data_IF_052727028775
#
_entry.id   IF_052727028775
#
_cell.length_a   1.000
_cell.length_b   1.000
_cell.length_c   1.000
_cell.angle_alpha   90.00
_cell.angle_beta   90.00
_cell.angle_gamma   90.00
#
_symmetry.space_group_name_H-M   'P 1'
#
loop_
_entity.id
_entity.type
_entity.pdbx_description
1 polymer ?
#
# COMPACT_ATOMS: atom_id res chain seq x y z
N UNK A 1 16.98 -28.92 11.22
CA UNK A 1 16.56 -27.80 10.20
C UNK A 1 16.33 -26.93 11.20
N UNK A 2 17.35 -25.60 11.34
CA UNK A 2 16.79 -24.60 12.15
C UNK A 2 15.81 -23.92 12.02
N UNK A 3 14.95 -23.45 12.71
CA UNK A 3 13.91 -22.90 12.80
C UNK A 3 14.46 -21.38 12.66
N UNK A 4 13.79 -20.65 12.43
CA UNK A 4 14.81 -19.20 12.39
C UNK A 4 13.44 -18.23 12.59
N UNK A 5 12.96 -17.91 13.98
CA UNK A 5 12.30 -17.64 14.22
C UNK A 5 12.07 -15.74 13.84
N UNK A 6 10.78 -15.37 13.15
CA UNK A 6 11.29 -13.63 13.03
C UNK A 6 10.64 -12.86 13.96
N UNK A 7 11.27 -12.26 14.61
CA UNK A 7 11.24 -11.37 15.62
C UNK A 7 9.71 -10.29 15.51
N UNK A 8 9.36 -10.56 14.47
CA UNK A 8 8.51 -9.25 14.15
C UNK A 8 7.04 -10.27 14.40
N UNK A 9 6.67 -11.33 14.37
CA UNK A 9 5.38 -11.91 15.17
C UNK A 9 5.92 -12.71 16.55
N UNK A 10 7.10 -12.75 16.87
CA UNK A 10 6.95 -12.97 18.60
C UNK A 10 6.23 -12.58 19.41
N UNK A 11 6.87 -10.61 19.36
CA UNK A 11 6.45 -9.76 20.01
C UNK A 11 7.46 -10.27 21.19
N UNK A 12 9.02 -10.31 20.95
CA UNK A 12 9.80 -10.66 22.54
C UNK A 12 9.63 -10.18 23.80
N UNK A 13 8.45 -9.06 23.70
CA UNK A 13 7.91 -8.81 25.10
C UNK A 13 6.54 -8.78 25.04
N UNK A 14 5.54 -10.12 24.40
CA UNK A 14 4.23 -10.28 24.17
C UNK A 14 4.40 -12.09 23.97
N UNK A 15 5.59 -12.49 24.00
CA UNK A 15 5.69 -13.86 23.71
C UNK A 15 5.22 -14.69 25.24
N UNK A 16 4.23 -15.32 25.45
CA UNK A 16 3.76 -15.92 26.83
C UNK A 16 4.34 -16.96 27.03
N UNK A 17 4.90 -18.00 26.25
CA UNK A 17 6.16 -19.52 26.25
C UNK A 17 7.17 -19.51 25.75
N UNK A 18 8.01 -18.50 25.61
CA UNK A 18 9.53 -18.72 25.82
C UNK A 18 10.48 -19.72 25.34
N UNK A 19 9.75 -20.71 26.66
CA UNK A 19 10.46 -22.11 26.46
C UNK A 19 9.53 -22.81 25.45
N UNK A 20 8.61 -22.36 24.60
CA UNK A 20 8.27 -23.37 23.15
C UNK A 20 9.11 -23.87 22.33
N UNK A 21 9.26 -25.17 22.16
CA UNK A 21 10.55 -25.19 21.01
C UNK A 21 9.90 -25.21 19.36
N UNK A 22 8.82 -24.80 18.93
CA UNK A 22 7.92 -25.00 17.89
C UNK A 22 7.18 -23.37 17.77
N UNK A 23 6.59 -23.36 17.10
CA UNK A 23 5.59 -22.27 16.64
C UNK A 23 4.20 -22.42 16.65
N UNK A 24 3.40 -21.84 17.51
CA UNK A 24 1.74 -22.15 17.16
C UNK A 24 1.38 -22.25 15.70
N UNK A 25 -0.06 -22.76 15.52
CA UNK A 25 -0.60 -23.50 14.37
C UNK A 25 -0.61 -22.16 13.40
N UNK A 26 -1.01 -21.06 13.99
CA UNK A 26 -1.27 -19.65 13.40
C UNK A 26 -0.26 -19.13 12.63
N UNK A 27 0.91 -19.15 13.41
CA UNK A 27 2.24 -18.43 13.07
C UNK A 27 3.05 -19.32 11.37
N UNK A 28 2.63 -21.23 11.62
CA UNK A 28 3.62 -22.14 10.98
C UNK A 28 2.50 -21.39 9.68
N UNK A 29 1.13 -21.21 9.85
CA UNK A 29 0.27 -21.15 8.62
C UNK A 29 0.88 -19.82 8.06
N UNK A 30 0.67 -18.49 8.52
CA UNK A 30 1.38 -17.46 8.33
C UNK A 30 2.73 -17.63 7.59
N UNK A 31 3.72 -18.25 8.15
CA UNK A 31 4.76 -18.40 7.71
C UNK A 31 4.73 -19.17 6.18
N UNK A 32 4.32 -20.09 6.29
CA UNK A 32 4.17 -21.02 4.89
C UNK A 32 2.95 -20.61 3.79
N UNK A 33 2.05 -20.01 4.12
CA UNK A 33 1.76 -19.24 3.39
C UNK A 33 2.35 -18.89 2.31
N UNK A 34 2.63 -18.51 1.11
CA UNK A 34 3.35 -17.66 0.44
C UNK A 34 2.47 -16.52 -0.26
N UNK A 35 1.12 -16.69 -0.57
CA UNK A 35 0.15 -16.13 -1.11
C UNK A 35 -0.15 -14.80 0.23
N UNK A 36 0.36 -14.83 1.26
CA UNK A 36 0.19 -13.78 1.97
C UNK A 36 1.66 -12.76 2.25
N UNK A 37 2.29 -13.27 1.78
CA UNK A 37 3.69 -12.78 1.05
C UNK A 37 3.59 -11.74 0.06
N UNK A 38 2.59 -11.88 -1.00
CA UNK A 38 2.58 -11.94 -2.47
C UNK A 38 1.58 -10.98 -3.12
N UNK A 39 0.74 -11.52 -2.09
CA UNK A 39 -0.69 -11.13 -2.50
C UNK A 39 -1.26 -9.58 -2.05
N UNK A 40 -2.20 -8.92 -2.62
CA UNK A 40 -2.94 -8.08 -2.21
C UNK A 40 -3.77 -8.26 -1.32
N UNK A 41 -4.22 -7.74 -0.39
CA UNK A 41 -5.33 -8.72 0.54
C UNK A 41 -6.24 -7.13 1.34
N UNK A 42 -7.66 -7.67 1.58
CA UNK A 42 -8.54 -7.54 2.12
C UNK A 42 -8.88 -7.95 3.36
N UNK A 43 -8.42 -7.38 4.82
CA UNK A 43 -8.79 -8.36 5.63
C UNK A 43 -9.85 -7.61 6.37
N UNK A 44 -11.23 -8.41 6.62
CA UNK A 44 -12.34 -8.06 7.33
C UNK A 44 -11.91 -8.68 8.57
N UNK A 45 -12.93 -7.82 9.97
CA UNK A 45 -13.06 -8.33 11.00
C UNK A 45 -14.58 -9.26 11.02
N UNK A 46 -15.61 -8.77 10.52
CA UNK A 46 -16.78 -9.30 10.98
C UNK A 46 -17.95 -9.69 9.22
N UNK A 47 -17.95 -10.29 8.43
CA UNK A 47 -17.78 -11.57 9.00
C UNK A 47 -15.92 -11.74 8.72
N UNK A 48 -15.59 -12.15 9.62
CA UNK A 48 -13.95 -12.96 9.33
C UNK A 48 -13.08 -12.90 8.01
N UNK A 49 -12.91 -12.43 7.00
CA UNK A 49 -12.33 -13.06 5.58
C UNK A 49 -10.79 -12.18 5.29
N UNK A 50 -10.42 -13.23 5.01
CA UNK A 50 -8.81 -12.76 4.10
C UNK A 50 -9.62 -12.76 2.67
N UNK A 51 -9.86 -11.61 1.68
CA UNK A 51 -9.45 -11.78 0.33
C UNK A 51 -8.58 -11.11 -0.32
N UNK A 52 -8.23 -12.07 -1.97
CA UNK A 52 -6.80 -11.74 -2.44
C UNK A 52 -7.71 -10.37 -3.20
N UNK A 53 -7.40 -9.76 -3.83
CA UNK A 53 -7.42 -8.08 -4.69
C UNK A 53 -6.53 -7.99 -5.76
N UNK A 54 -7.37 -7.57 -7.21
CA UNK A 54 -6.73 -7.34 -7.71
C UNK A 54 -6.30 -5.85 -7.88
N UNK A 55 -5.50 -5.03 -8.86
CA UNK A 55 -4.63 -3.72 -8.43
C UNK A 55 -6.25 -2.89 -8.91
N UNK A 56 -6.91 -3.05 -9.81
CA UNK A 56 -7.75 -2.56 -9.95
C UNK A 56 -9.16 -2.83 -8.96
N UNK A 57 -9.21 -3.66 -8.45
CA UNK A 57 -9.62 -3.71 -6.60
C UNK A 57 -9.40 -3.11 -5.43
N UNK A 58 -8.41 -2.97 -5.50
CA UNK A 58 -6.87 -2.19 -4.47
C UNK A 58 -7.31 -0.94 -4.86
N UNK A 59 -7.54 -0.23 -5.88
CA UNK A 59 -7.77 1.00 -6.27
C UNK A 59 -9.02 1.64 -6.07
N UNK A 60 -10.25 0.55 -5.62
CA UNK A 60 -11.31 1.10 -5.55
C UNK A 60 -11.46 1.21 -4.01
N UNK A 61 -10.89 0.02 -2.94
CA UNK A 61 -11.04 0.06 -1.38
C UNK A 61 -9.86 1.34 -1.03
N UNK A 62 -9.24 1.74 -1.34
CA UNK A 62 -8.03 2.69 -1.40
C UNK A 62 -8.69 4.02 -1.81
N UNK A 63 -10.16 4.23 -2.53
CA UNK A 63 -10.76 5.22 -2.89
C UNK A 63 -11.35 6.02 -1.89
N UNK A 64 -11.65 5.19 -1.01
CA UNK A 64 -12.14 5.59 0.58
C UNK A 64 -11.07 5.80 1.70
N UNK A 65 -11.71 6.10 3.21
CA UNK A 65 -10.83 5.81 4.30
C UNK A 65 -11.27 4.48 4.32
N UNK A 66 -10.10 3.73 5.21
CA UNK A 66 -10.41 2.08 5.55
C UNK A 66 -11.08 2.13 6.86
N UNK A 67 -12.33 0.89 6.57
CA UNK A 67 -13.26 0.83 7.81
C UNK A 67 -12.41 0.51 9.21
N UNK A 68 -12.79 0.33 10.41
CA UNK A 68 -12.24 -0.26 11.78
C UNK A 68 -12.36 -1.45 11.54
N UNK A 69 -13.12 -1.74 10.76
CA UNK A 69 -13.33 -3.21 10.68
C UNK A 69 -12.77 -4.20 9.61
N UNK A 70 -11.83 -3.33 9.01
CA UNK A 70 -11.01 -4.04 7.39
C UNK A 70 -9.79 -3.28 8.00
N UNK A 71 -8.81 -4.50 6.93
CA UNK A 71 -7.49 -4.13 6.90
C UNK A 71 -6.74 -4.34 5.32
N UNK A 72 -6.16 -3.46 4.78
CA UNK A 72 -5.46 -3.55 3.39
C UNK A 72 -3.74 -3.94 3.60
N UNK A 73 -3.71 -5.08 3.30
CA UNK A 73 -2.14 -5.67 3.25
C UNK A 73 -1.50 -5.63 1.77
N UNK A 74 -0.59 -4.85 1.78
CA UNK A 74 -0.11 -4.59 0.74
C UNK A 74 1.36 -4.53 0.51
N UNK A 75 2.11 -5.88 -0.13
CA UNK A 75 3.49 -6.28 -0.27
C UNK A 75 4.19 -5.22 -1.58
N UNK A 76 4.93 -4.10 -1.17
CA UNK A 76 5.34 -4.05 -2.09
C UNK A 76 6.79 -3.91 -2.84
N UNK A 77 6.89 -4.90 -1.67
CA UNK A 77 7.62 -5.99 -2.79
C UNK A 77 7.55 -7.64 -2.42
N UNK A 78 6.90 -8.19 -3.52
CA UNK A 78 6.25 -9.66 -3.34
C UNK A 78 7.43 -10.35 -2.67
N UNK A 79 6.91 -11.16 -1.63
CA UNK A 79 7.74 -12.46 -1.59
C UNK A 79 8.81 -11.94 -0.23
N UNK A 80 8.96 -10.44 -0.43
CA UNK A 80 10.47 -10.37 0.34
C UNK A 80 9.65 -10.39 2.01
N UNK A 81 8.87 -9.62 2.56
CA UNK A 81 8.44 -9.62 4.00
C UNK A 81 6.84 -10.42 3.74
N UNK A 82 6.87 -10.96 5.39
CA UNK A 82 5.42 -10.76 5.59
C UNK A 82 5.18 -9.36 6.23
N UNK A 83 3.82 -9.04 5.63
CA UNK A 83 2.90 -7.85 5.72
C UNK A 83 2.13 -8.30 6.66
N UNK A 84 1.24 -9.06 6.40
CA UNK A 84 -0.03 -9.13 7.16
C UNK A 84 0.08 -9.30 8.48
N UNK A 85 1.22 -9.89 9.50
CA UNK A 85 1.76 -9.82 10.98
C UNK A 85 1.30 -7.96 11.48
N UNK A 86 1.45 -7.00 10.44
CA UNK A 86 1.72 -5.58 10.79
C UNK A 86 0.14 -4.81 10.40
N UNK A 87 -0.63 -5.65 9.59
CA UNK A 87 -1.91 -5.28 9.63
C UNK A 87 -2.87 -5.10 10.95
N UNK A 88 -3.27 -3.56 10.85
CA UNK A 88 -4.06 -2.93 11.78
C UNK A 88 -5.27 -2.51 11.00
N UNK A 89 -6.47 -2.81 12.14
CA UNK A 89 -7.58 -2.28 11.34
C UNK A 89 -7.77 -0.65 11.44
N UNK A 90 -8.36 -0.51 10.17
CA UNK A 90 -8.64 1.18 9.74
C UNK A 90 -7.31 1.69 8.82
N UNK A 91 -6.61 0.78 8.57
CA UNK A 91 -5.12 0.65 7.77
C UNK A 91 -4.57 0.37 7.10
N UNK A 92 -3.65 0.70 6.11
CA UNK A 92 -2.89 0.04 5.15
C UNK A 92 -1.74 -0.66 5.67
N UNK A 93 -1.64 -1.91 5.76
CA UNK A 93 -0.21 -2.29 5.61
C UNK A 93 0.76 -2.75 4.46
N UNK A 94 1.99 -1.63 4.65
CA UNK A 94 2.86 -2.11 3.66
C UNK A 94 4.40 -2.23 4.06
N UNK A 95 4.73 -3.74 3.92
CA UNK A 95 5.79 -3.89 4.22
C UNK A 95 5.85 -4.28 5.70
N UNK A 96 6.36 -2.97 6.44
CA UNK A 96 6.58 -3.26 7.86
C UNK A 96 5.66 -2.03 8.54
N UNK A 97 4.78 -1.30 8.06
CA UNK A 97 4.20 -0.01 8.52
C UNK A 97 3.04 -0.53 7.81
N UNK A 98 1.99 0.53 9.18
CA UNK A 98 0.85 0.35 8.99
C UNK A 98 0.36 1.76 9.10
N UNK A 99 0.32 2.31 7.53
CA UNK A 99 -0.03 3.44 7.25
C UNK A 99 -1.80 4.02 7.47
N UNK A 100 -1.71 5.30 8.41
CA UNK A 100 -3.42 5.55 8.61
C UNK A 100 -3.85 6.21 6.93
N UNK A 101 -5.03 6.10 6.70
CA UNK A 101 -5.64 5.97 5.51
C UNK A 101 -6.54 6.74 5.61
N UNK A 102 -6.78 7.71 5.12
CA UNK A 102 -8.23 8.72 6.01
C UNK A 102 -9.00 9.21 4.38
N UNK A 103 -9.90 9.98 4.40
CA UNK A 103 -10.66 10.31 2.98
C UNK A 103 -9.28 11.48 2.21
N UNK A 104 -8.58 11.96 2.71
CA UNK A 104 -7.67 13.07 2.30
C UNK A 104 -6.88 12.19 2.20
N UNK A 105 -6.46 10.81 2.17
CA UNK A 105 -5.35 10.10 1.65
C UNK A 105 -5.93 8.92 -0.21
N UNK A 106 -7.29 9.24 0.14
CA UNK A 106 -8.33 8.69 -0.79
C UNK A 106 -8.39 10.04 -1.75
N UNK A 107 -8.42 10.68 -1.74
CA UNK A 107 -8.08 12.39 -2.89
C UNK A 107 -6.89 12.47 -3.18
N UNK A 108 -5.49 12.16 -2.34
CA UNK A 108 -4.47 11.86 -2.73
C UNK A 108 -3.85 11.10 -3.72
N UNK A 109 -4.32 10.10 -3.48
CA UNK A 109 -4.57 8.84 -4.27
C UNK A 109 -5.74 8.86 -5.68
N UNK A 110 -6.15 9.79 -5.89
CA UNK A 110 -7.58 10.36 -6.79
C UNK A 110 -6.38 10.94 -7.68
N UNK A 111 -5.63 12.16 -7.26
CA UNK A 111 -5.23 13.13 -7.95
C UNK A 111 -3.81 12.38 -8.42
N UNK A 112 -3.07 11.38 -7.56
CA UNK A 112 -2.05 10.32 -8.40
C UNK A 112 -2.61 9.73 -9.71
N UNK A 113 -3.68 9.54 -9.86
CA UNK A 113 -4.33 8.42 -10.54
C UNK A 113 -4.33 9.38 -12.19
N UNK A 114 -5.21 10.53 -11.71
CA UNK A 114 -5.14 11.86 -12.72
C UNK A 114 -3.88 12.27 -13.24
N UNK A 115 -2.71 12.26 -12.25
CA UNK A 115 -1.37 12.62 -12.65
C UNK A 115 -1.04 11.95 -13.53
N UNK A 116 -1.10 10.35 -13.22
CA UNK A 116 -0.31 9.33 -14.19
C UNK A 116 -1.15 9.24 -15.68
N UNK A 117 -2.66 9.40 -15.87
CA UNK A 117 -2.84 9.77 -16.73
C UNK A 117 -2.92 10.81 -17.80
N UNK A 118 -2.12 11.84 -17.15
CA UNK A 118 -1.50 12.39 -17.56
C UNK A 118 -0.12 12.62 -18.26
N UNK A 119 0.25 11.42 -17.79
CA UNK A 119 1.64 10.51 -18.43
C UNK A 119 3.03 10.64 -17.66
N UNK A 120 2.40 11.26 -16.56
CA UNK A 120 3.10 11.41 -15.31
C UNK A 120 3.93 10.07 -14.48
N UNK A 121 5.39 10.31 -14.53
CA UNK A 121 5.96 8.38 -13.90
C UNK A 121 5.49 8.83 -12.14
N UNK A 122 5.22 7.77 -11.47
CA UNK A 122 5.81 7.75 -9.91
C UNK A 122 6.65 8.89 -9.20
N UNK A 123 7.96 8.40 -10.00
CA UNK A 123 9.28 8.74 -9.70
C UNK A 123 9.17 10.69 -10.06
N UNK A 124 8.36 11.00 -11.23
CA UNK A 124 7.87 12.43 -10.99
C UNK A 124 7.16 13.36 -10.06
N UNK A 125 6.06 12.24 -9.39
CA UNK A 125 5.46 12.82 -8.61
C UNK A 125 5.92 13.50 -7.50
N UNK A 126 6.91 12.16 -7.01
CA UNK A 126 8.19 12.58 -5.68
C UNK A 126 8.52 14.17 -5.84
N UNK A 127 8.97 14.38 -7.24
CA UNK A 127 9.01 15.50 -7.32
C UNK A 127 8.33 17.21 -6.81
N UNK A 128 9.14 18.22 -6.31
CA UNK A 128 8.65 19.20 -5.61
C UNK A 128 7.80 20.31 -6.88
N UNK A 129 8.17 20.04 -7.85
CA UNK A 129 7.67 20.21 -9.30
C UNK A 129 7.00 19.44 -10.40
N UNK A 130 6.48 19.79 -10.94
CA UNK A 130 5.61 18.97 -12.34
C UNK A 130 7.12 19.27 -13.62
N UNK A 131 7.67 18.40 -14.36
CA UNK A 131 8.35 18.34 -15.26
C UNK A 131 7.76 19.10 -16.42
N UNK A 132 8.50 19.79 -16.52
CA UNK A 132 7.90 21.07 -18.17
C UNK A 132 7.77 20.22 -19.28
N UNK A 133 8.67 19.36 -19.55
CA UNK A 133 8.66 18.32 -20.32
C UNK A 133 7.12 17.50 -20.81
N UNK A 134 6.55 17.62 -19.84
CA UNK A 134 5.75 16.78 -19.54
C UNK A 134 4.61 17.81 -19.28
N UNK A 135 4.53 18.43 -19.25
CA UNK A 135 3.25 19.93 -18.72
C UNK A 135 3.14 20.38 -19.97
N UNK A 136 4.56 20.78 -20.77
CA UNK A 136 4.27 21.49 -22.21
C UNK A 136 3.39 20.86 -23.50
N UNK A 137 3.01 18.97 -22.95
CA UNK A 137 2.22 18.24 -23.89
C UNK A 137 1.19 18.15 -23.50
N UNK A 138 0.55 19.17 -22.49
CA UNK A 138 -1.38 18.89 -21.09
C UNK A 138 -2.10 20.39 -22.01
N UNK A 139 -2.63 20.22 -22.33
CA UNK A 139 -3.31 21.65 -22.71
C UNK A 139 -3.41 22.38 -21.90
N UNK A 140 -2.94 24.03 -22.04
CA UNK A 140 -2.83 24.95 -21.06
C UNK A 140 -4.12 24.97 -19.85
N UNK A 141 -5.47 25.33 -20.23
CA UNK A 141 -6.91 24.93 -19.92
C UNK A 141 -6.70 23.91 -18.84
N UNK A 142 -5.76 23.14 -18.31
CA UNK A 142 -6.20 21.78 -17.66
C UNK A 142 -5.10 22.31 -17.10
N UNK A 143 -3.71 23.01 -17.24
CA UNK A 143 -2.70 23.67 -15.91
C UNK A 143 -2.99 23.60 -14.75
N UNK A 144 -4.27 24.53 -14.50
CA UNK A 144 -4.38 24.68 -13.19
C UNK A 144 -5.08 23.36 -12.38
N UNK A 145 -5.58 22.67 -13.10
CA UNK A 145 -5.61 20.96 -12.67
C UNK A 145 -4.76 20.17 -12.41
N UNK A 146 -3.64 20.36 -12.73
CA UNK A 146 -2.37 19.39 -12.65
C UNK A 146 -1.68 20.20 -11.62
N UNK A 147 -1.34 21.54 -11.26
CA UNK A 147 -1.00 22.06 -10.13
C UNK A 147 -2.03 22.19 -8.76
N UNK A 148 -3.49 21.53 -8.95
CA UNK A 148 -4.32 21.63 -7.96
C UNK A 148 -4.01 20.06 -7.30
N UNK A 149 -3.52 19.34 -8.19
CA UNK A 149 -3.22 18.09 -7.75
C UNK A 149 -2.22 17.65 -7.18
N UNK A 150 -0.89 18.54 -8.04
CA UNK A 150 0.51 18.46 -7.93
C UNK A 150 0.70 19.10 -6.40
N UNK A 151 0.06 20.14 -5.76
CA UNK A 151 0.41 20.91 -4.53
C UNK A 151 -0.75 19.45 -3.33
N UNK A 152 -1.25 18.77 -3.81
CA UNK A 152 -1.50 17.82 -2.84
C UNK A 152 -1.21 17.12 -2.19
N UNK A 153 -0.32 16.50 -3.21
CA UNK A 153 0.83 15.75 -2.85
C UNK A 153 1.60 15.73 -2.18
N UNK A 154 1.75 17.01 -1.58
CA UNK A 154 3.18 17.83 -0.82
C UNK A 154 3.56 16.65 0.61
N UNK A 155 2.01 16.33 1.34
CA UNK A 155 2.67 15.33 2.64
C UNK A 155 3.36 14.28 1.82
N UNK A 156 2.46 13.55 1.00
CA UNK A 156 3.07 11.90 0.53
C UNK A 156 5.17 12.00 -0.12
N UNK A 157 5.49 13.72 -0.46
CA UNK A 157 6.70 13.75 -0.77
C UNK A 157 7.82 13.24 0.40
N UNK A 158 7.18 13.72 1.78
CA UNK A 158 7.94 13.30 2.68
C UNK A 158 7.96 12.10 3.38
N UNK A 159 6.71 11.34 2.70
CA UNK A 159 7.16 9.69 3.18
C UNK A 159 6.56 9.46 1.61
N UNK A 160 7.69 8.52 1.21
CA UNK A 160 7.65 7.99 -0.07
C UNK A 160 6.81 6.74 -0.54
N UNK A 161 6.76 6.24 1.05
CA UNK A 161 5.78 4.69 0.82
C UNK A 161 4.45 5.22 0.66
N UNK A 162 4.19 6.36 0.78
CA UNK A 162 2.74 6.78 -0.15
C UNK A 162 2.47 6.35 -1.12
N UNK A 163 3.48 7.13 -1.98
CA UNK A 163 3.53 7.03 -3.38
C UNK A 163 3.89 5.46 -4.32
N UNK A 164 4.94 4.68 -3.36
CA UNK A 164 4.85 3.57 -3.86
C UNK A 164 3.64 2.64 -3.32
N UNK A 165 2.45 2.80 -2.70
CA UNK A 165 1.76 2.27 -2.22
C UNK A 165 0.55 2.67 -3.63
N UNK A 166 0.37 4.03 -3.84
CA UNK A 166 -0.25 4.73 -5.33
C UNK A 166 0.30 4.05 -6.48
N UNK A 167 1.78 3.98 -6.44
CA UNK A 167 2.41 3.23 -7.43
C UNK A 167 1.71 1.75 -8.06
N UNK A 168 1.70 0.86 -6.50
CA UNK A 168 0.87 -0.25 -6.83
C UNK A 168 -0.98 -0.48 -7.90
N UNK A 169 -1.48 0.73 -6.80
CA UNK A 169 -2.92 0.98 -7.24
C UNK A 169 -3.21 1.78 -8.05
N UNK A 170 -2.29 2.08 -8.94
CA UNK A 170 -2.46 2.84 -10.37
C UNK A 170 -1.79 2.77 -11.66
N UNK A 171 -2.26 2.50 -12.53
CA UNK A 171 -1.70 2.04 -13.85
C UNK A 171 -1.02 2.90 -14.48
N UNK A 172 -0.04 2.84 -14.86
CA UNK A 172 0.56 3.74 -15.83
C UNK A 172 0.07 3.13 -17.30
N UNK A 173 -0.40 4.66 -17.90
CA UNK A 173 -0.32 4.18 -19.39
C UNK A 173 0.58 3.62 -20.72
N UNK A 174 1.80 3.30 -19.71
CA UNK A 174 3.01 2.80 -20.83
C UNK A 174 2.81 1.18 -20.46
N UNK A 175 1.55 0.03 -20.47
CA UNK A 175 1.82 -1.19 -20.19
C UNK A 175 0.57 -1.51 -20.92
N UNK A 176 -0.13 -1.45 -22.18
CA UNK A 176 -0.69 -1.35 -23.08
C UNK A 176 -0.04 -1.68 -24.65
N UNK A 177 0.99 -2.43 -24.56
CA UNK A 177 1.71 -3.05 -25.92
C UNK A 177 1.53 -4.67 -25.88
#
# INVERSE_FOLDING_TARGET
>A
MRETVSRTFTGFDGWVDVAAPTMCRVCVWVYSTTALRSDLMLVTSDPPCATKLSKTRLRSVLGTAISSTSAVVVPLRPGRKHVLPHALWGRVAVDDVALPWTEYDAERLSAVVRLRRRGFSVTALARAAPAFGTLKAIPHRAWSSVFADWDRLGPWRERTVYLDLAATASTSKRGAA
#
